data_IF_944362248296
#
_entry.id   IF_944362248296
#
_cell.length_a   1.000
_cell.length_b   1.000
_cell.length_c   1.000
_cell.angle_alpha   90.00
_cell.angle_beta   90.00
_cell.angle_gamma   90.00
#
_symmetry.space_group_name_H-M   'P 1'
#
loop_
_entity.id
_entity.type
_entity.pdbx_description
1 polymer ?
#
# COMPACT_ATOMS: atom_id res chain seq x y z
N UNK A 1 -2.23 -2.49 26.08
CA UNK A 1 -3.26 -2.74 24.71
C UNK A 1 -3.26 -1.79 24.56
N UNK A 2 -3.77 -0.64 24.57
CA UNK A 2 -3.84 0.75 23.36
C UNK A 2 -2.46 1.24 22.76
N UNK A 3 -0.94 1.34 24.03
CA UNK A 3 -0.12 1.15 22.64
C UNK A 3 0.52 0.33 21.96
N UNK A 4 0.19 -0.80 21.56
CA UNK A 4 0.15 -1.20 20.97
C UNK A 4 -0.38 -1.53 19.51
N UNK A 5 -2.01 -0.88 19.70
CA UNK A 5 -2.89 -0.69 18.65
C UNK A 5 -2.06 0.52 18.31
N UNK A 6 -1.85 1.60 18.80
CA UNK A 6 -1.45 2.67 18.42
C UNK A 6 0.00 2.77 17.25
N UNK A 7 0.86 1.76 17.83
CA UNK A 7 2.10 1.37 17.37
C UNK A 7 1.84 0.83 15.47
N UNK A 8 1.05 -0.34 15.86
CA UNK A 8 0.61 -0.67 14.53
C UNK A 8 -0.20 0.15 13.44
N UNK A 9 -1.13 1.03 13.88
CA UNK A 9 -1.97 1.89 12.98
C UNK A 9 -0.80 2.75 12.42
N UNK A 10 0.30 3.17 13.13
CA UNK A 10 1.30 4.52 13.11
C UNK A 10 1.91 3.22 11.81
N UNK A 11 1.79 2.36 12.06
CA UNK A 11 3.38 1.34 10.70
C UNK A 11 2.29 1.20 10.14
N UNK A 12 0.57 1.14 9.93
CA UNK A 12 0.33 0.63 8.49
C UNK A 12 0.15 1.97 7.69
N UNK A 13 0.12 3.44 8.20
CA UNK A 13 0.07 4.59 8.00
C UNK A 13 1.62 4.77 7.13
N UNK A 14 2.76 4.47 7.97
CA UNK A 14 3.67 4.41 7.26
C UNK A 14 4.25 3.08 5.91
N UNK A 15 3.67 2.15 5.99
CA UNK A 15 3.37 1.25 4.88
C UNK A 15 2.65 1.90 3.66
N UNK A 16 1.31 2.56 4.04
CA UNK A 16 0.49 3.54 3.24
C UNK A 16 1.28 4.48 2.40
N UNK A 17 2.13 5.38 3.24
CA UNK A 17 3.05 6.15 2.56
C UNK A 17 4.21 5.51 1.33
N UNK A 18 4.45 4.75 2.16
CA UNK A 18 5.82 3.69 1.66
C UNK A 18 5.34 3.04 -0.03
N UNK A 19 3.70 2.74 0.21
CA UNK A 19 3.34 2.16 -1.18
C UNK A 19 2.76 3.34 -1.81
N UNK A 20 2.60 4.37 -1.86
CA UNK A 20 2.09 5.52 -2.33
C UNK A 20 3.46 5.63 -3.05
N UNK A 21 4.94 5.97 -2.08
CA UNK A 21 6.01 6.42 -3.18
C UNK A 21 6.44 5.24 -4.34
N UNK A 22 6.45 3.85 -3.96
CA UNK A 22 6.64 2.84 -4.43
C UNK A 22 6.05 3.15 -5.83
N UNK A 23 4.86 3.04 -5.82
CA UNK A 23 3.87 3.10 -6.58
C UNK A 23 4.25 4.43 -8.10
N UNK A 24 4.71 5.70 -7.16
CA UNK A 24 5.03 6.35 -8.03
C UNK A 24 6.61 6.38 -8.28
N UNK A 25 7.24 6.11 -7.92
CA UNK A 25 8.71 5.92 -8.15
C UNK A 25 8.67 4.99 -9.88
N UNK A 26 7.94 3.87 -9.56
CA UNK A 26 8.01 2.73 -10.48
C UNK A 26 7.22 3.64 -11.50
N UNK A 27 6.10 4.34 -11.48
CA UNK A 27 5.18 5.00 -12.55
C UNK A 27 6.36 5.70 -13.41
N UNK A 28 6.76 6.58 -12.68
CA UNK A 28 8.02 7.55 -13.57
C UNK A 28 9.16 6.85 -14.02
N UNK A 29 9.26 5.38 -13.66
CA UNK A 29 10.78 4.88 -14.39
C UNK A 29 10.05 4.16 -15.20
N UNK A 30 8.93 3.51 -14.83
CA UNK A 30 7.87 2.84 -16.16
C UNK A 30 7.81 3.66 -17.74
N UNK A 31 8.30 2.98 -18.24
CA UNK A 31 8.44 3.51 -20.46
C UNK A 31 9.14 3.82 -20.78
N UNK A 32 9.16 4.59 -21.92
CA UNK A 32 10.47 5.22 -22.53
C UNK A 32 9.64 6.34 -22.92
N UNK A 33 8.50 7.03 -22.98
CA UNK A 33 7.51 7.86 -23.05
C UNK A 33 7.30 9.00 -22.27
N UNK A 34 7.63 10.04 -22.11
CA UNK A 34 7.48 10.90 -21.25
C UNK A 34 5.63 11.26 -20.80
N UNK A 35 4.79 11.18 -21.45
CA UNK A 35 3.16 10.48 -21.06
C UNK A 35 2.84 9.84 -20.25
N UNK A 36 3.17 8.65 -20.77
CA UNK A 36 3.08 7.22 -20.04
C UNK A 36 3.72 7.56 -18.80
N UNK A 37 4.55 8.23 -18.62
CA UNK A 37 5.46 8.13 -17.27
C UNK A 37 4.72 8.92 -16.40
N UNK A 38 4.38 10.39 -16.76
CA UNK A 38 3.29 11.06 -16.16
C UNK A 38 2.07 10.48 -15.57
N UNK A 39 1.39 10.03 -16.30
CA UNK A 39 0.17 9.54 -16.11
C UNK A 39 0.34 8.71 -15.02
N UNK A 40 1.08 7.01 -15.11
CA UNK A 40 1.81 6.23 -14.24
C UNK A 40 1.74 6.62 -13.05
N UNK A 41 3.36 7.63 -13.26
CA UNK A 41 3.79 8.23 -11.81
C UNK A 41 2.92 9.33 -11.11
N UNK A 42 1.46 9.59 -11.75
CA UNK A 42 0.60 10.21 -11.00
C UNK A 42 -0.33 9.43 -10.66
N UNK A 43 -0.77 8.86 -11.69
CA UNK A 43 -2.03 8.00 -11.70
C UNK A 43 -2.36 6.96 -10.80
N UNK A 44 -1.11 6.09 -10.61
CA UNK A 44 -0.79 5.37 -9.64
C UNK A 44 -1.10 5.44 -8.32
N UNK A 45 -0.11 6.41 -7.73
CA UNK A 45 0.23 6.97 -6.59
C UNK A 45 -1.74 7.27 -6.52
N UNK A 46 -2.25 8.16 -6.96
CA UNK A 46 -3.60 9.02 -6.90
C UNK A 46 -4.60 8.06 -7.28
N UNK A 47 -5.03 7.05 -7.56
CA UNK A 47 -5.82 5.87 -7.64
C UNK A 47 -5.68 4.82 -5.97
N UNK A 48 -4.50 4.87 -5.76
CA UNK A 48 -4.25 4.01 -4.36
C UNK A 48 -5.04 5.00 -3.48
N UNK A 49 -4.45 6.53 -3.48
CA UNK A 49 -5.05 7.21 -2.32
C UNK A 49 -6.65 7.31 -2.59
N UNK A 50 -7.04 7.16 -3.54
CA UNK A 50 -8.88 7.26 -3.44
C UNK A 50 -9.04 5.78 -3.42
N UNK A 51 -8.71 4.76 -3.61
CA UNK A 51 -8.93 3.50 -3.25
C UNK A 51 -9.09 2.98 -1.44
N UNK A 52 -7.69 3.42 -0.85
CA UNK A 52 -7.27 3.54 0.59
C UNK A 52 -8.61 4.70 0.79
N UNK A 53 -8.31 5.86 0.74
CA UNK A 53 -9.69 7.02 1.45
C UNK A 53 -10.80 6.56 1.64
N UNK A 54 -11.41 5.63 0.70
CA UNK A 54 -12.87 5.59 0.23
C UNK A 54 -13.21 4.37 0.57
N UNK A 55 -12.35 3.08 0.68
CA UNK A 55 -12.78 2.12 0.99
C UNK A 55 -11.77 1.52 2.60
N UNK A 56 -10.78 1.51 2.86
CA UNK A 56 -9.80 0.86 3.40
C UNK A 56 -9.31 1.62 4.38
N UNK A 57 -9.35 3.13 4.52
CA UNK A 57 -8.98 3.63 5.41
C UNK A 57 -9.63 3.26 6.68
N UNK A 58 -9.19 3.93 8.46
CA UNK A 58 -9.85 3.51 9.53
C UNK A 58 -10.99 4.27 9.73
N UNK A 59 -11.22 5.87 8.81
CA UNK A 59 -12.60 6.35 8.52
C UNK A 59 -12.54 6.66 6.89
N UNK A 60 -13.12 5.70 6.30
CA UNK A 60 -13.37 5.21 5.00
C UNK A 60 -14.68 6.07 4.77
N UNK A 61 -15.19 6.56 3.63
CA UNK A 61 -15.90 6.80 3.24
C UNK A 61 -17.10 5.61 3.13
N UNK A 62 -16.81 4.74 2.30
CA UNK A 62 -17.69 3.83 2.03
C UNK A 62 -17.05 2.59 2.77
N UNK A 63 -16.91 2.30 4.16
CA UNK A 63 -16.01 1.03 4.65
C UNK A 63 -16.12 -0.11 4.23
N UNK A 64 -15.52 -1.07 3.38
CA UNK A 64 -15.63 -2.40 3.98
C UNK A 64 -14.78 -3.41 4.30
N UNK A 65 -15.71 -4.42 4.82
CA UNK A 65 -15.63 -5.36 5.90
C UNK A 65 -15.34 -7.02 5.56
N UNK A 66 -14.59 -7.48 6.55
CA UNK A 66 -14.94 -8.99 6.54
C UNK A 66 -13.53 -9.49 5.12
N UNK A 67 -13.83 -10.09 4.53
CA UNK A 67 -12.74 -11.00 3.81
C UNK A 67 -12.13 -9.81 2.61
N UNK A 68 -13.35 -9.47 2.31
CA UNK A 68 -13.11 -8.18 0.81
C UNK A 68 -12.11 -7.20 1.59
N UNK A 69 -12.14 -6.63 2.38
CA UNK A 69 -10.83 -5.44 2.77
C UNK A 69 -10.04 -6.02 3.24
N UNK A 70 -9.83 -7.65 3.58
CA UNK A 70 -8.69 -8.01 3.66
C UNK A 70 -8.11 -7.94 2.05
N UNK A 71 -8.47 -8.68 1.07
CA UNK A 71 -8.04 -8.89 0.02
C UNK A 71 -7.72 -7.85 -0.32
N UNK A 72 -8.03 -6.57 -0.83
CA UNK A 72 -7.87 -5.47 -1.10
C UNK A 72 -6.57 -4.86 -0.45
N UNK A 73 -7.00 -5.09 0.70
CA UNK A 73 -5.40 -4.40 1.63
C UNK A 73 -4.18 -4.91 1.03
N UNK A 74 -4.25 -6.25 0.52
CA UNK A 74 -2.99 -7.49 0.07
C UNK A 74 -2.78 -7.25 -1.26
N UNK A 75 -4.01 -7.17 -2.19
CA UNK A 75 -3.76 -6.49 -3.52
C UNK A 75 -2.92 -5.49 -3.50
N UNK A 76 -3.47 -3.89 -2.78
CA UNK A 76 -2.58 -2.68 -2.84
C UNK A 76 -1.21 -3.00 -2.52
N UNK A 77 -1.04 -3.50 -1.06
CA UNK A 77 0.31 -3.66 -0.75
C UNK A 77 1.16 -4.68 -1.53
N UNK A 78 0.55 -5.41 -2.15
CA UNK A 78 1.34 -6.53 -3.10
C UNK A 78 1.79 -5.56 -4.66
N UNK A 79 0.85 -5.09 -4.83
CA UNK A 79 1.40 -4.44 -6.30
C UNK A 79 1.86 -2.98 -5.69
N UNK A 80 2.32 -3.06 -4.82
CA UNK A 80 3.70 -1.56 -4.27
C UNK A 80 4.35 -2.68 -4.24
N UNK A 81 4.89 -3.72 -3.84
CA UNK A 81 5.40 -4.18 -3.39
C UNK A 81 6.42 -4.74 -5.36
N UNK A 82 5.66 -5.42 -5.97
CA UNK A 82 5.89 -5.10 -7.16
C UNK A 82 6.18 -4.00 -8.08
N UNK A 83 5.82 -3.35 -8.01
CA UNK A 83 6.24 -1.71 -8.37
C UNK A 83 7.43 -1.19 -7.99
N UNK A 84 8.01 -1.93 -6.52
CA UNK A 84 9.46 -1.66 -5.92
C UNK A 84 10.29 -2.74 -6.83
N UNK A 85 9.97 -3.84 -7.28
CA UNK A 85 10.73 -4.62 -7.71
C UNK A 85 10.97 -4.54 -9.37
N UNK A 86 9.83 -4.59 -10.19
CA UNK A 86 9.86 -3.56 -11.35
C UNK A 86 10.83 -2.58 -11.61
N UNK A 87 10.92 -1.86 -10.33
CA UNK A 87 11.23 -0.24 -10.34
C UNK A 87 12.92 -0.95 -10.16
N UNK A 88 13.66 -1.79 -10.35
CA UNK A 88 15.01 -2.55 -9.94
C UNK A 88 15.67 -2.46 -8.34
N UNK A 89 14.64 -2.46 -7.65
CA UNK A 89 14.60 -2.68 -6.35
C UNK A 89 14.30 -3.77 -5.11
N UNK A 90 14.47 -4.71 -5.43
CA UNK A 90 14.04 -6.22 -5.35
C UNK A 90 14.43 -6.21 -3.52
N UNK A 91 15.47 -5.68 -3.04
CA UNK A 91 15.75 -5.89 -1.54
C UNK A 91 14.29 -5.36 -1.02
N UNK A 92 14.24 -4.21 -1.52
CA UNK A 92 13.34 -3.05 -0.71
C UNK A 92 11.59 -3.76 -0.69
N UNK A 93 11.50 -4.11 -2.57
CA UNK A 93 10.40 -4.82 -2.09
C UNK A 93 10.16 -5.88 -1.44
N UNK A 94 11.01 -7.13 -1.23
CA UNK A 94 11.19 -8.33 -0.04
C UNK A 94 10.66 -7.16 1.44
N UNK A 95 11.51 -6.66 1.76
CA UNK A 95 11.50 -5.85 3.16
C UNK A 95 10.06 -5.32 3.22
N UNK A 96 9.75 -4.73 2.60
CA UNK A 96 8.32 -3.66 2.48
C UNK A 96 6.89 -4.94 2.62
N UNK A 97 6.80 -6.12 1.50
CA UNK A 97 6.25 -7.12 1.70
C UNK A 97 6.12 -7.99 3.11
N UNK A 98 7.18 -8.40 3.66
CA UNK A 98 7.70 -9.02 5.02
C UNK A 98 7.16 -8.36 6.18
N UNK A 99 7.08 -6.35 5.89
CA UNK A 99 6.89 -5.82 7.12
C UNK A 99 5.43 -5.71 6.97
N UNK A 100 4.97 -5.41 5.89
CA UNK A 100 3.61 -5.66 5.23
C UNK A 100 2.67 -7.01 6.01
N UNK A 101 3.26 -8.01 5.38
CA UNK A 101 2.65 -9.07 6.22
C UNK A 101 2.98 -9.46 7.80
N UNK A 102 3.41 -9.10 8.36
CA UNK A 102 3.79 -9.29 9.64
C UNK A 102 2.92 -8.34 10.11
N UNK A 103 2.68 -7.10 9.50
CA UNK A 103 1.58 -5.89 10.56
C UNK A 103 0.13 -6.52 10.02
N UNK A 104 0.05 -6.83 8.81
CA UNK A 104 -0.99 -7.46 8.58
C UNK A 104 -1.51 -8.49 9.34
N UNK A 105 -0.95 -9.52 9.95
CA UNK A 105 -1.11 -10.48 10.34
C UNK A 105 -1.34 -10.70 12.13
N UNK A 106 -1.05 -8.95 12.35
CA UNK A 106 -1.15 -8.27 13.96
C UNK A 106 -2.58 -7.68 13.93
N UNK A 107 -2.36 -7.24 12.70
CA UNK A 107 -4.25 -6.59 12.65
C UNK A 107 -5.23 -7.52 12.85
N UNK A 108 -4.81 -8.68 11.55
CA UNK A 108 -6.19 -9.78 11.76
C UNK A 108 -6.29 -10.50 13.17
N UNK A 109 -5.29 -10.61 13.96
CA UNK A 109 -5.21 -11.72 14.79
C UNK A 109 -5.57 -10.06 16.58
N UNK A 110 -5.93 -9.35 16.28
CA UNK A 110 -6.32 -7.85 16.88
C UNK A 110 -7.44 -7.76 16.45
N UNK A 111 -8.22 -8.40 15.78
CA UNK A 111 -9.68 -8.45 14.87
C UNK A 111 -10.14 -7.15 14.48
N UNK A 112 -8.93 -6.28 13.77
CA UNK A 112 -9.08 -5.06 12.98
C UNK A 112 -9.11 -5.15 11.60
#
# INVERSE_FOLDING_TARGET
MAILLMINLGLTFILELLAVAALGYWGFHAGSNLPLRLLLGIGAPVLMIFVWGTYLAPKASIPIEGAWKTLMIVIVFALAALALYAAGHPRAAVWFFVIFLLNFIINALAGQ
#
